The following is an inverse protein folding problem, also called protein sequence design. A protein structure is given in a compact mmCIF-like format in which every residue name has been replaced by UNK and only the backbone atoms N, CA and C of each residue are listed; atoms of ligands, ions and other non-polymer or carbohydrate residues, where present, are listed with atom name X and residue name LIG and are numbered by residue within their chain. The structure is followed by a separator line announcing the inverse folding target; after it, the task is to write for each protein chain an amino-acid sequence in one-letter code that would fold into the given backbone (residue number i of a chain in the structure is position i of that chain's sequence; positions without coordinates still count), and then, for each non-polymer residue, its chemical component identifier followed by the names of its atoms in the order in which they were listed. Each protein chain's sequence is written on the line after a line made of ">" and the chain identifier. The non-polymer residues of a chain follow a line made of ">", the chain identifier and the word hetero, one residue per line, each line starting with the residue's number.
data_IF_439284088429
#
_entry.id   IF_439284088429
#
_cell.length_a   1.000
_cell.length_b   1.000
_cell.length_c   1.000
_cell.angle_alpha   90.00
_cell.angle_beta   90.00
_cell.angle_gamma   90.00
#
_symmetry.space_group_name_H-M   'P 1'
#
loop_
_entity.id
_entity.type
_entity.pdbx_description
1 polymer ?
#
# COMPACT_ATOMS: atom_id res chain seq x y z
N UNK A 1 -3.56 -18.67 -9.89
CA UNK A 1 -3.89 -18.84 -8.60
C UNK A 1 -4.82 -17.23 -8.43
N UNK A 2 -5.73 -16.94 -8.49
CA UNK A 2 -6.52 -16.09 -8.82
C UNK A 2 -6.47 -15.57 -6.95
N UNK A 3 -6.21 -14.07 -6.36
CA UNK A 3 -6.12 -13.67 -5.37
C UNK A 3 -7.36 -13.46 -4.77
N UNK A 4 -7.50 -13.28 -3.69
CA UNK A 4 -9.00 -13.28 -3.21
C UNK A 4 -9.65 -12.32 -3.08
N UNK A 5 -10.82 -12.12 -3.32
CA UNK A 5 -11.37 -10.98 -4.46
C UNK A 5 -11.43 -9.62 -2.43
N UNK A 6 -11.43 -8.97 -2.59
CA UNK A 6 -11.62 -8.15 -1.61
C UNK A 6 -12.38 -7.60 -0.58
N UNK A 7 -12.62 -8.41 0.35
CA UNK A 7 -13.89 -8.84 1.42
C UNK A 7 -14.45 -7.25 1.69
N UNK A 8 -16.23 -7.26 1.59
CA UNK A 8 -16.64 -6.13 2.09
C UNK A 8 -16.70 -5.99 3.37
N UNK A 9 -16.37 -4.83 3.83
CA UNK A 9 -16.37 -4.17 5.33
C UNK A 9 -17.41 -5.07 6.34
N UNK A 10 -18.63 -5.05 5.63
CA UNK A 10 -19.39 -5.98 6.66
C UNK A 10 -18.84 -7.64 7.00
N UNK A 11 -18.09 -8.32 6.20
CA UNK A 11 -17.38 -9.20 6.20
C UNK A 11 -16.80 -9.16 7.76
N UNK A 12 -16.35 -8.55 8.58
CA UNK A 12 -15.85 -7.90 9.92
C UNK A 12 -16.62 -7.68 10.91
N UNK A 13 -17.92 -7.35 10.30
CA UNK A 13 -19.60 -6.69 11.36
C UNK A 13 -19.52 -8.16 12.15
N UNK A 14 -19.36 -8.32 13.24
CA UNK A 14 -20.13 -9.27 14.49
C UNK A 14 -19.21 -10.79 14.68
N UNK A 15 -18.13 -10.60 14.12
CA UNK A 15 -17.07 -11.71 14.59
C UNK A 15 -16.07 -11.74 15.35
N UNK A 16 -16.61 -11.39 16.58
CA UNK A 16 -15.84 -11.05 17.84
C UNK A 16 -14.70 -9.91 17.32
N UNK A 17 -13.68 -9.94 18.52
CA UNK A 17 -13.12 -8.44 18.24
C UNK A 17 -11.70 -8.99 17.17
N UNK A 18 -12.13 -7.56 16.47
CA UNK A 18 -11.19 -7.82 15.02
C UNK A 18 -9.35 -7.50 15.23
N UNK A 19 -8.88 -8.21 14.90
CA UNK A 19 -7.46 -7.93 14.61
C UNK A 19 -6.88 -6.90 13.79
N UNK A 20 -5.65 -6.32 13.98
CA UNK A 20 -4.97 -5.32 13.06
C UNK A 20 -3.29 -5.71 12.74
N UNK A 21 -3.34 -5.64 12.05
CA UNK A 21 -1.60 -5.60 11.87
C UNK A 21 -1.19 -3.89 11.47
N UNK A 22 -0.34 -3.14 12.02
CA UNK A 22 0.67 -1.89 11.56
C UNK A 22 1.69 -2.22 10.42
N UNK A 23 1.20 -1.67 9.47
CA UNK A 23 2.24 -1.33 8.55
C UNK A 23 3.13 -0.54 8.11
N UNK A 24 4.39 -0.52 8.16
CA UNK A 24 4.78 1.28 7.51
C UNK A 24 4.41 1.46 6.44
N UNK A 25 4.24 2.64 5.34
CA UNK A 25 4.54 2.79 4.33
C UNK A 25 6.10 2.69 3.42
N UNK A 26 6.35 2.17 2.29
CA UNK A 26 5.01 2.35 1.10
C UNK A 26 3.89 0.75 1.63
N UNK A 27 4.87 -0.41 2.05
CA UNK A 27 3.90 -2.01 1.88
C UNK A 27 2.12 -1.95 2.62
N UNK A 28 2.26 -0.40 3.26
CA UNK A 28 0.42 -0.74 3.47
C UNK A 28 -0.13 -0.67 2.45
N UNK A 29 0.41 1.07 1.61
CA UNK A 29 -0.20 0.84 0.26
C UNK A 29 0.15 -0.22 -0.61
N UNK A 30 1.19 -0.84 -0.51
CA UNK A 30 1.53 -1.85 -1.58
C UNK A 30 -0.15 -2.96 -1.28
N UNK A 31 0.00 -3.38 -0.10
CA UNK A 31 -1.00 -4.48 0.42
C UNK A 31 -2.91 -3.79 -0.13
N UNK A 32 -3.32 -2.89 0.50
CA UNK A 32 -4.55 -2.37 0.30
C UNK A 32 -5.28 -2.10 -0.79
N UNK A 33 -4.65 -0.71 -1.73
CA UNK A 33 -4.60 -0.54 -3.18
C UNK A 33 -3.99 -1.13 -4.16
N UNK A 34 -2.66 -1.99 -4.28
CA UNK A 34 -2.03 -2.14 -5.26
C UNK A 34 -1.67 -4.13 -5.21
N UNK A 35 -2.47 -4.34 -4.21
CA UNK A 35 -3.06 -6.00 -4.22
C UNK A 35 -1.57 -6.85 -3.75
N UNK A 36 -0.47 -6.53 -3.23
CA UNK A 36 0.69 -6.94 -2.36
C UNK A 36 -0.29 -8.07 -2.06
N UNK A 37 0.14 -9.54 -1.55
CA UNK A 37 -0.09 -10.44 -1.42
C UNK A 37 0.12 -11.42 0.17
N UNK A 38 1.46 -11.18 0.07
CA UNK A 38 2.55 -11.78 0.92
C UNK A 38 3.27 -10.11 2.18
N UNK A 39 3.57 -10.61 3.24
CA UNK A 39 3.69 -9.85 3.72
C UNK A 39 4.88 -10.68 4.96
N UNK A 40 6.46 -9.72 4.64
CA UNK A 40 7.41 -10.79 5.10
C UNK A 40 7.58 -9.46 7.14
N UNK A 41 7.51 -10.79 8.09
CA UNK A 41 8.19 -10.12 8.84
C UNK A 41 8.85 -11.27 10.18
N UNK A 42 9.76 -10.69 11.01
CA UNK A 42 10.52 -11.49 11.65
C UNK A 42 9.50 -12.79 12.51
N UNK A 43 8.65 -12.03 13.14
CA UNK A 43 8.04 -12.63 14.16
C UNK A 43 6.88 -13.09 13.05
N UNK A 44 6.70 -14.95 13.26
CA UNK A 44 5.63 -15.55 12.99
C UNK A 44 4.26 -15.05 13.57
N UNK A 45 3.39 -15.66 12.94
CA UNK A 45 1.51 -15.31 13.48
C UNK A 45 1.07 -16.32 13.17
N UNK A 46 0.44 -17.14 14.14
CA UNK A 46 -0.33 -18.02 14.15
C UNK A 46 -2.23 -17.70 13.67
N UNK A 47 -2.54 -16.24 13.04
CA UNK A 47 -3.76 -16.17 13.15
C UNK A 47 -3.76 -16.17 11.39
N UNK A 48 -5.39 -16.90 11.52
CA UNK A 48 -6.03 -17.04 10.58
C UNK A 48 -7.49 -15.81 10.58
N UNK A 49 -7.90 -15.45 9.55
CA UNK A 49 -8.83 -15.10 8.82
C UNK A 49 -8.77 -13.21 8.75
N UNK A 50 -9.99 -12.67 9.30
CA UNK A 50 -10.00 -11.34 7.58
C UNK A 50 -8.97 -10.32 9.45
N UNK A 51 -8.19 -9.59 8.67
CA UNK A 51 -6.94 -9.03 9.15
C UNK A 51 -7.00 -7.13 8.32
N UNK A 52 -7.39 -6.60 9.37
CA UNK A 52 -7.48 -4.98 8.99
C UNK A 52 -5.50 -4.90 8.86
N UNK A 53 -5.50 -3.83 8.24
CA UNK A 53 -4.23 -3.48 7.82
C UNK A 53 -4.00 -1.93 7.99
N UNK A 54 -3.87 -1.58 9.38
CA UNK A 54 -2.80 0.15 9.53
C UNK A 54 -1.99 0.54 8.93
N UNK A 55 -2.08 2.03 8.24
CA UNK A 55 -1.09 2.37 8.16
C UNK A 55 -0.32 3.12 8.93
N UNK A 56 0.67 2.53 9.44
CA UNK A 56 1.79 3.25 10.38
C UNK A 56 1.69 4.85 10.29
N UNK A 57 1.91 5.89 10.83
CA UNK A 57 2.24 6.99 10.69
C UNK A 57 3.86 7.22 10.20
N UNK A 58 5.13 6.05 10.49
CA UNK A 58 6.44 6.78 10.07
C UNK A 58 6.13 5.68 8.91
N UNK A 59 7.42 5.93 8.14
CA UNK A 59 7.71 5.29 6.88
C UNK A 59 8.33 4.51 7.24
N UNK A 60 8.79 3.51 6.44
CA UNK A 60 9.90 2.41 6.72
C UNK A 60 10.64 2.83 5.98
N UNK A 61 12.03 2.70 6.24
CA UNK A 61 13.39 3.48 5.72
C UNK A 61 13.95 2.37 4.59
N UNK A 62 13.57 1.59 5.11
CA UNK A 62 14.71 0.11 3.72
C UNK A 62 13.54 0.06 2.62
N UNK A 63 12.22 0.34 2.95
CA UNK A 63 10.76 0.10 1.41
C UNK A 63 11.22 1.38 1.08
N UNK A 64 11.89 2.80 1.51
CA UNK A 64 11.59 3.60 0.66
C UNK A 64 12.98 4.25 -0.25
N UNK A 65 14.00 3.04 -0.12
CA UNK A 65 15.57 3.16 -0.93
C UNK A 65 14.30 3.46 -2.59
N UNK A 66 14.63 4.90 -3.14
CA UNK A 66 14.29 4.89 -4.62
C UNK A 66 15.74 4.95 -5.13
N UNK A 67 15.65 4.40 -6.22
CA UNK A 67 16.84 4.87 -7.19
C UNK A 67 16.83 6.33 -6.98
N UNK A 68 17.74 7.17 -7.62
CA UNK A 68 17.98 8.85 -7.38
C UNK A 68 17.35 8.68 -8.55
N UNK A 69 15.71 9.22 -8.69
CA UNK A 69 15.11 9.98 -9.11
C UNK A 69 15.58 11.23 -9.28
N UNK A 70 16.48 11.86 -10.81
CA UNK A 70 16.58 12.57 -11.24
C UNK A 70 15.45 13.41 -11.82
N UNK A 71 15.25 14.32 -10.68
CA UNK A 71 14.29 15.39 -11.03
C UNK A 71 14.79 15.61 -12.41
N UNK A 72 14.51 15.32 -13.76
CA UNK A 72 15.02 16.57 -15.30
C UNK A 72 15.13 18.05 -14.66
N UNK A 73 15.91 18.14 -14.57
CA UNK A 73 16.62 19.58 -13.99
C UNK A 73 15.68 20.61 -14.89
N UNK A 74 14.52 21.59 -14.27
CA UNK A 74 14.00 22.61 -15.15
C UNK A 74 14.61 23.02 -16.21
N UNK A 75 14.45 22.75 -17.60
CA UNK A 75 15.25 23.06 -18.76
C UNK A 75 13.45 23.63 -19.41
N UNK A 76 13.45 24.34 -19.47
CA UNK A 76 12.14 25.54 -20.36
C UNK A 76 10.50 24.92 -20.26
N UNK A 77 9.95 25.46 -19.23
CA UNK A 77 8.81 25.80 -19.64
C UNK A 77 8.50 26.15 -21.07
N UNK A 78 8.19 25.24 -22.22
CA UNK A 78 7.24 25.34 -23.46
C UNK A 78 6.16 25.37 -22.90
N UNK A 79 4.77 26.66 -23.30
CA UNK A 79 3.94 26.11 -23.01
C UNK A 79 3.23 25.24 -24.33
N UNK A 80 2.26 24.39 -24.10
CA UNK A 80 1.76 23.57 -24.89
C UNK A 80 0.91 24.11 -25.79
N UNK A 81 1.01 24.35 -26.97
CA UNK A 81 -0.06 25.09 -27.96
C UNK A 81 -1.39 24.29 -27.94
N UNK A 82 -2.39 24.48 -27.59
CA UNK A 82 -3.49 23.32 -27.93
C UNK A 82 -3.78 24.77 -29.23
N UNK A 83 -3.91 23.98 -30.17
CA UNK A 83 -4.78 24.56 -31.81
C UNK A 83 -5.96 23.85 -31.51
N UNK A 84 -7.16 25.18 -32.09
CA UNK A 84 -8.60 24.84 -31.91
C UNK A 84 -8.91 24.29 -33.44
N UNK A 85 -9.85 23.75 -33.31
CA UNK A 85 -10.37 22.95 -34.59
C UNK A 85 -10.50 23.36 -35.65
#
# INVERSE_FOLDING_TARGET
>A
MTPPARAPAEALIGTGPVQGLTVRQPRASAIAPLGKTIENRAKITTYTGWLLIHAAKRVDPDGCATPRATCPTSASAAPCSHSPA
#
